data_IF_581233933767
#
_entry.id   IF_581233933767
#
_cell.length_a   1.000
_cell.length_b   1.000
_cell.length_c   1.000
_cell.angle_alpha   90.00
_cell.angle_beta   90.00
_cell.angle_gamma   90.00
#
_symmetry.space_group_name_H-M   'P 1'
#
loop_
_entity.id
_entity.type
_entity.pdbx_description
1 polymer ?
#
# COMPACT_ATOMS: atom_id res chain seq x y z
N UNK A 1 25.44 -8.00 -18.25
CA UNK A 1 24.82 -9.08 -17.20
C UNK A 1 24.84 -8.96 -16.24
N UNK A 2 25.85 -8.22 -15.33
CA UNK A 2 25.59 -7.97 -14.03
C UNK A 2 24.26 -6.69 -13.40
N UNK A 3 24.03 -5.95 -14.37
CA UNK A 3 22.90 -4.99 -14.09
C UNK A 3 21.65 -5.33 -14.37
N UNK A 4 21.39 -6.23 -15.90
CA UNK A 4 20.11 -6.97 -15.49
C UNK A 4 19.73 -7.68 -14.39
N UNK A 5 20.77 -8.60 -13.40
CA UNK A 5 19.85 -9.39 -12.19
C UNK A 5 19.66 -8.36 -11.30
N UNK A 6 20.46 -7.51 -11.22
CA UNK A 6 19.65 -6.41 -10.04
C UNK A 6 18.27 -6.24 -10.28
N UNK A 7 17.97 -5.57 -11.12
CA UNK A 7 16.93 -5.19 -11.85
C UNK A 7 15.73 -6.50 -11.70
N UNK A 8 15.55 -7.26 -11.38
CA UNK A 8 14.93 -8.52 -11.28
C UNK A 8 14.84 -8.77 -9.60
N UNK A 9 15.48 -8.13 -8.80
CA UNK A 9 15.77 -8.27 -7.63
C UNK A 9 14.62 -7.67 -6.61
N UNK A 10 14.25 -6.27 -7.24
CA UNK A 10 12.81 -5.64 -6.68
C UNK A 10 11.32 -6.15 -6.56
N UNK A 11 11.82 -6.74 -7.88
CA UNK A 11 10.70 -7.56 -8.02
C UNK A 11 10.45 -8.64 -7.47
N UNK A 12 11.38 -9.89 -7.57
CA UNK A 12 11.66 -10.90 -6.15
C UNK A 12 11.41 -10.83 -4.56
N UNK A 13 11.95 -9.52 -4.19
CA UNK A 13 11.49 -9.11 -2.89
C UNK A 13 10.38 -9.15 -2.31
N UNK A 14 9.51 -8.70 -3.39
CA UNK A 14 7.92 -8.87 -3.56
C UNK A 14 7.40 -10.56 -3.81
N UNK A 15 8.39 -10.84 -4.34
CA UNK A 15 8.21 -12.59 -4.91
C UNK A 15 8.67 -13.59 -3.16
N UNK A 16 8.61 -14.53 -2.73
CA UNK A 16 8.93 -15.64 -1.97
C UNK A 16 9.77 -16.54 -2.65
N UNK A 17 10.94 -16.14 -1.85
CA UNK A 17 12.12 -16.98 -2.26
C UNK A 17 11.56 -18.81 -2.23
N UNK A 18 10.71 -19.32 -1.95
CA UNK A 18 9.74 -20.63 -1.68
C UNK A 18 9.42 -21.38 -2.91
N UNK A 19 9.84 -22.27 -3.49
CA UNK A 19 8.88 -23.43 -4.60
C UNK A 19 7.41 -23.13 -4.44
N UNK A 20 7.14 -22.23 -3.42
CA UNK A 20 5.09 -22.18 -3.26
C UNK A 20 5.18 -20.99 -3.93
N UNK A 21 3.98 -20.72 -4.54
CA UNK A 21 3.63 -19.59 -5.16
C UNK A 21 3.21 -18.60 -4.18
N UNK A 22 4.21 -17.16 -4.51
CA UNK A 22 4.11 -16.27 -3.56
C UNK A 22 2.07 -15.98 -3.08
N UNK A 23 2.08 -16.15 -2.41
CA UNK A 23 0.76 -15.41 -1.34
C UNK A 23 0.33 -14.17 -2.04
N UNK A 24 -0.47 -13.98 -2.99
CA UNK A 24 -1.54 -12.79 -3.62
C UNK A 24 -2.14 -12.00 -3.11
N UNK A 25 -1.57 -10.78 -2.78
CA UNK A 25 -2.70 -10.01 -2.76
C UNK A 25 -4.51 -9.54 -3.36
N UNK A 26 -4.02 -10.78 -4.54
CA UNK A 26 -4.97 -10.81 -5.42
C UNK A 26 -5.99 -11.95 -4.60
N UNK A 27 -7.58 -11.22 -4.26
CA UNK A 27 -8.63 -12.69 -4.47
C UNK A 27 -8.56 -13.39 -5.73
N UNK A 28 -9.23 -14.97 -5.59
CA UNK A 28 -9.48 -15.46 -6.51
C UNK A 28 -10.74 -16.01 -6.42
N UNK A 29 -11.56 -16.27 -7.12
CA UNK A 29 -12.95 -16.58 -7.12
C UNK A 29 -13.27 -18.30 -6.34
N UNK A 30 -12.17 -18.81 -6.39
CA UNK A 30 -12.44 -20.00 -5.45
C UNK A 30 -12.77 -19.47 -4.03
N UNK A 31 -11.65 -17.82 -3.62
CA UNK A 31 -11.82 -18.00 -2.61
C UNK A 31 -13.12 -17.02 -2.10
N UNK A 32 -13.61 -16.27 -3.12
CA UNK A 32 -14.85 -15.74 -2.97
C UNK A 32 -16.28 -16.98 -2.72
N UNK A 33 -16.23 -17.92 -3.91
CA UNK A 33 -16.63 -19.25 -3.49
C UNK A 33 -17.08 -19.76 -2.17
N UNK A 34 -15.65 -19.70 -1.67
CA UNK A 34 -15.30 -20.38 -0.22
C UNK A 34 -16.47 -19.66 0.54
N UNK A 35 -16.18 -18.04 0.70
CA UNK A 35 -16.64 -16.87 1.39
C UNK A 35 -18.49 -17.02 0.97
N UNK A 36 -18.81 -17.64 0.37
CA UNK A 36 -19.78 -17.44 -0.19
C UNK A 36 -20.48 -16.30 -0.87
N UNK A 37 -19.64 -15.66 -1.59
CA UNK A 37 -20.12 -14.50 -2.36
C UNK A 37 -19.45 -14.62 -3.54
N UNK A 38 -20.11 -13.50 -4.68
CA UNK A 38 -19.54 -13.23 -5.96
C UNK A 38 -18.30 -12.65 -6.09
N UNK A 39 -17.43 -12.55 -6.63
CA UNK A 39 -15.92 -12.03 -7.10
C UNK A 39 -15.88 -10.88 -7.16
N UNK A 40 -17.37 -9.60 -7.89
CA UNK A 40 -17.22 -8.86 -8.37
C UNK A 40 -17.45 -8.14 -6.63
N UNK A 41 -17.87 -8.61 -6.17
CA UNK A 41 -19.01 -7.93 -4.68
C UNK A 41 -17.72 -7.60 -4.01
N UNK A 42 -16.49 -8.50 -4.04
CA UNK A 42 -15.31 -8.25 -3.30
C UNK A 42 -14.45 -6.92 -3.26
N UNK A 43 -14.72 -6.38 -4.52
CA UNK A 43 -14.40 -4.89 -4.43
C UNK A 43 -15.26 -3.78 -4.55
N UNK A 44 -16.69 -3.97 -4.01
CA UNK A 44 -17.58 -2.88 -3.97
C UNK A 44 -18.15 -3.21 -3.41
N UNK A 45 -18.40 -4.12 -2.23
CA UNK A 45 -19.59 -4.41 -1.30
C UNK A 45 -18.54 -4.54 0.38
N UNK A 46 -18.66 -3.81 1.29
CA UNK A 46 -17.98 -3.97 2.28
C UNK A 46 -17.72 -5.29 3.05
N UNK A 47 -19.09 -5.77 3.25
CA UNK A 47 -19.39 -7.04 3.79
C UNK A 47 -19.01 -8.55 3.61
N UNK A 48 -19.04 -8.07 1.54
CA UNK A 48 -18.34 -9.25 0.76
C UNK A 48 -16.70 -9.24 0.73
N UNK A 49 -16.29 -8.02 0.90
CA UNK A 49 -14.98 -8.11 0.72
C UNK A 49 -14.27 -8.67 2.59
N UNK A 50 -15.06 -8.03 3.22
CA UNK A 50 -14.69 -8.51 4.53
C UNK A 50 -14.52 -9.97 4.49
N UNK A 51 -15.66 -10.65 4.28
CA UNK A 51 -15.73 -12.35 4.16
C UNK A 51 -14.38 -12.55 3.26
N UNK A 52 -14.13 -12.57 1.80
CA UNK A 52 -13.36 -12.70 1.44
C UNK A 52 -11.98 -12.84 2.27
N UNK A 53 -11.50 -11.86 2.71
CA UNK A 53 -10.32 -11.57 3.11
C UNK A 53 -10.22 -12.27 4.19
N UNK A 54 -11.28 -12.82 5.25
CA UNK A 54 -11.36 -13.32 6.29
C UNK A 54 -11.25 -14.73 5.65
N UNK A 55 -11.37 -15.18 4.64
CA UNK A 55 -11.43 -16.81 3.82
C UNK A 55 -9.78 -16.69 3.48
N UNK A 56 -9.48 -15.77 2.91
CA UNK A 56 -8.14 -15.59 2.30
C UNK A 56 -7.31 -15.58 3.23
N UNK A 57 -7.62 -15.22 4.61
CA UNK A 57 -6.71 -15.13 5.78
C UNK A 57 -6.83 -16.60 6.26
N UNK A 58 -7.87 -17.11 6.60
CA UNK A 58 -7.63 -19.06 6.90
C UNK A 58 -6.92 -19.83 5.74
N UNK A 59 -7.38 -19.52 4.56
CA UNK A 59 -6.45 -20.68 3.37
C UNK A 59 -4.81 -20.28 3.71
N UNK A 60 -4.56 -19.15 4.18
CA UNK A 60 -2.60 -18.91 3.96
C UNK A 60 -2.36 -19.13 5.22
N UNK A 61 -3.00 -18.93 6.36
CA UNK A 61 -2.75 -19.10 7.85
C UNK A 61 -2.40 -17.93 8.22
N UNK A 62 -3.04 -16.65 7.32
CA UNK A 62 -2.31 -15.31 7.73
C UNK A 62 -3.02 -14.97 9.08
N UNK A 63 -2.02 -14.32 9.95
CA UNK A 63 -2.47 -13.84 11.30
C UNK A 63 -3.09 -12.26 11.13
N UNK A 64 -3.26 -11.70 9.63
CA UNK A 64 -4.43 -10.39 9.66
C UNK A 64 -4.94 -10.46 8.09
N UNK A 65 -6.14 -9.82 8.46
CA UNK A 65 -6.93 -9.69 7.09
C UNK A 65 -6.59 -8.41 6.40
N UNK A 66 -6.25 -8.54 4.86
CA UNK A 66 -5.59 -7.91 4.31
C UNK A 66 -6.66 -7.10 3.44
N UNK A 67 -6.36 -6.01 3.23
CA UNK A 67 -7.71 -4.57 2.02
C UNK A 67 -6.72 -3.75 1.77
N UNK A 68 -7.20 -2.78 1.31
CA UNK A 68 -7.97 -3.82 -0.35
C UNK A 68 -7.65 -5.13 -1.00
N UNK A 69 -8.42 -5.50 -1.80
CA UNK A 69 -7.98 -6.13 -2.97
C UNK A 69 -7.96 -5.16 -4.43
N UNK A 70 -7.47 -3.99 -4.71
CA UNK A 70 -7.29 -3.02 -5.54
C UNK A 70 -6.90 -2.10 -5.16
N UNK A 71 -6.13 -1.67 -6.06
CA UNK A 71 -5.04 -0.30 -5.73
C UNK A 71 -5.77 0.73 -6.30
N UNK A 72 -6.98 0.95 -6.56
CA UNK A 72 -7.55 2.09 -7.47
C UNK A 72 -8.37 2.87 -6.54
N UNK A 73 -8.87 2.23 -5.05
CA UNK A 73 -9.34 3.00 -3.66
C UNK A 73 -9.47 4.50 -4.21
N UNK A 74 -8.53 5.18 -3.57
CA UNK A 74 -8.45 6.40 -3.70
C UNK A 74 -8.85 7.13 -4.95
N UNK A 75 -7.59 6.54 -6.42
CA UNK A 75 -8.03 7.12 -7.19
C UNK A 75 -9.99 7.54 -7.50
N UNK A 76 -10.17 6.38 -7.50
CA UNK A 76 -11.76 6.32 -7.69
C UNK A 76 -12.60 8.04 -7.35
N UNK A 77 -12.14 8.33 -5.93
CA UNK A 77 -12.85 9.39 -5.82
C UNK A 77 -12.46 10.85 -6.54
N UNK A 78 -11.29 10.81 -7.08
CA UNK A 78 -10.55 11.85 -8.19
C UNK A 78 -11.19 11.37 -9.88
N UNK A 79 -12.26 10.84 -10.03
CA UNK A 79 -12.79 10.73 -11.54
C UNK A 79 -11.99 9.24 -12.26
N UNK A 80 -11.20 8.63 -11.53
CA UNK A 80 -10.91 7.49 -12.36
C UNK A 80 -11.96 6.22 -12.13
N UNK A 81 -12.77 5.97 -13.49
CA UNK A 81 -13.32 5.07 -13.89
C UNK A 81 -13.07 4.04 -13.76
N UNK A 82 -13.44 2.93 -12.94
CA UNK A 82 -13.04 1.36 -13.05
C UNK A 82 -14.15 0.51 -13.54
N UNK A 83 -13.33 -0.47 -14.22
CA UNK A 83 -13.70 -1.88 -14.76
C UNK A 83 -12.98 -2.58 -14.39
N UNK A 84 -13.87 -4.01 -14.37
CA UNK A 84 -12.58 -5.23 -14.18
C UNK A 84 -12.39 -5.72 -15.23
N UNK A 85 -11.27 -5.40 -15.08
CA UNK A 85 -9.66 -5.87 -16.35
C UNK A 85 -10.00 -7.67 -16.79
N UNK A 86 -10.26 -7.82 -18.47
CA UNK A 86 -10.98 -8.89 -18.71
C UNK A 86 -9.99 -10.13 -18.73
N UNK A 87 -8.59 -9.66 -18.77
CA UNK A 87 -7.26 -10.40 -18.28
C UNK A 87 -7.52 -11.17 -16.67
N UNK A 88 -7.63 -10.19 -15.84
CA UNK A 88 -6.72 -10.31 -14.34
C UNK A 88 -7.60 -10.17 -13.53
N UNK A 89 -9.53 -9.64 -13.82
CA UNK A 89 -10.55 -9.77 -13.06
C UNK A 89 -10.44 -8.86 -12.02
N UNK A 90 -9.12 -8.14 -12.19
CA UNK A 90 -9.36 -7.24 -10.59
C UNK A 90 -9.63 -5.68 -11.24
N UNK A 91 -10.10 -4.61 -10.58
CA UNK A 91 -10.70 -3.29 -10.78
C UNK A 91 -9.19 -2.82 -11.77
N UNK A 92 -9.41 -2.19 -12.92
CA UNK A 92 -8.18 -1.05 -13.51
C UNK A 92 -9.06 0.31 -14.16
N UNK A 93 -8.43 1.03 -14.16
CA UNK A 93 -8.93 2.18 -14.38
C UNK A 93 -9.02 1.73 -16.59
N UNK A 94 -10.23 1.93 -16.36
CA UNK A 94 -10.08 1.87 -18.18
C UNK A 94 -9.68 3.17 -18.95
N UNK A 95 -9.64 4.16 -18.69
CA UNK A 95 -9.67 5.55 -19.50
C UNK A 95 -8.97 6.55 -17.94
N UNK A 96 -7.19 7.04 -18.16
CA UNK A 96 -7.43 8.26 -17.50
C UNK A 96 -8.09 9.34 -17.52
N UNK A 97 -8.91 9.90 -16.13
CA UNK A 97 -9.52 10.97 -16.34
C UNK A 97 -8.81 12.30 -16.74
N UNK A 98 -7.44 12.20 -16.80
CA UNK A 98 -7.18 13.50 -17.02
C UNK A 98 -5.73 13.39 -17.88
N UNK A 99 -5.23 13.90 -19.09
CA UNK A 99 -4.50 13.87 -19.71
C UNK A 99 -3.13 14.40 -19.71
N UNK A 100 -2.73 15.32 -18.68
CA UNK A 100 -1.87 15.69 -17.98
C UNK A 100 -1.79 16.12 -16.26
N UNK A 101 -1.15 16.58 -15.68
CA UNK A 101 -1.24 16.67 -14.30
C UNK A 101 -1.59 18.01 -13.75
N UNK A 102 -1.52 19.13 -15.20
CA UNK A 102 -1.95 20.33 -15.16
C UNK A 102 -3.64 20.59 -15.49
N UNK A 103 -4.32 19.56 -15.74
CA UNK A 103 -5.79 19.49 -15.82
C UNK A 103 -6.07 18.79 -14.60
N UNK A 104 -6.01 18.64 -13.89
CA UNK A 104 -6.40 17.89 -12.47
C UNK A 104 -6.99 19.24 -11.74
N UNK A 105 -7.92 19.19 -11.44
CA UNK A 105 -8.26 20.09 -10.25
C UNK A 105 -7.64 20.18 -9.11
N UNK A 106 -8.07 20.66 -7.87
CA UNK A 106 -7.43 20.42 -6.89
C UNK A 106 -7.93 19.42 -5.71
N UNK A 107 -7.44 18.39 -5.06
CA UNK A 107 -7.59 17.53 -4.47
C UNK A 107 -8.61 17.48 -3.47
N UNK A 108 -9.89 17.62 -3.55
CA UNK A 108 -10.85 17.99 -2.34
C UNK A 108 -11.17 16.53 -1.52
N UNK A 109 -11.40 16.94 -0.41
CA UNK A 109 -11.72 16.00 0.85
C UNK A 109 -12.44 14.63 0.49
N UNK A 110 -11.72 13.59 1.06
CA UNK A 110 -12.17 12.37 0.57
C UNK A 110 -14.04 11.93 1.10
N UNK A 111 -14.73 11.67 0.16
CA UNK A 111 -16.35 11.25 0.93
C UNK A 111 -15.90 9.52 1.03
N UNK A 112 -16.22 9.28 2.44
CA UNK A 112 -15.83 8.03 2.99
C UNK A 112 -17.10 7.85 3.23
N UNK A 113 -18.18 8.08 2.48
CA UNK A 113 -19.40 7.66 2.55
C UNK A 113 -19.95 7.07 0.81
N UNK A 114 -18.96 7.00 0.02
CA UNK A 114 -19.00 6.66 -1.38
C UNK A 114 -18.12 5.96 -1.60
N UNK A 115 -18.19 4.64 -2.38
CA UNK A 115 -17.37 4.43 -3.89
C UNK A 115 -16.74 2.98 -2.91
N UNK A 116 -15.55 2.83 -3.34
CA UNK A 116 -14.32 1.71 -3.18
C UNK A 116 -14.01 2.27 -1.49
N UNK A 117 -13.96 3.47 -1.23
CA UNK A 117 -13.17 3.57 -0.09
C UNK A 117 -14.62 3.59 1.00
N UNK A 118 -15.56 3.74 0.93
CA UNK A 118 -16.70 3.38 1.71
C UNK A 118 -16.93 1.70 1.68
N UNK A 119 -16.95 0.91 1.14
CA UNK A 119 -16.89 -0.55 1.15
C UNK A 119 -15.34 -0.83 2.11
N UNK A 120 -14.19 -0.18 1.39
CA UNK A 120 -13.30 -0.68 2.91
C UNK A 120 -13.42 -0.22 3.87
N UNK A 121 -14.00 0.68 4.06
CA UNK A 121 -14.22 1.02 5.34
C UNK A 121 -15.29 0.57 6.33
N UNK A 122 -16.27 0.22 5.60
CA UNK A 122 -17.16 -1.12 6.23
C UNK A 122 -16.55 -2.48 6.85
N UNK A 123 -15.83 -3.01 4.99
CA UNK A 123 -15.22 -4.29 5.79
C UNK A 123 -13.93 -4.06 6.99
N UNK A 124 -13.69 -3.20 7.06
CA UNK A 124 -12.62 -2.94 8.14
C UNK A 124 -13.20 -2.99 9.52
N UNK A 125 -14.58 -2.21 9.63
CA UNK A 125 -15.18 -2.29 10.68
C UNK A 125 -15.98 -3.85 11.00
N UNK A 126 -16.09 -4.68 10.02
CA UNK A 126 -17.21 -5.90 10.13
C UNK A 126 -15.85 -6.51 10.30
N UNK A 127 -14.62 -6.90 9.53
CA UNK A 127 -13.54 -7.56 10.79
C UNK A 127 -13.19 -7.46 12.04
N UNK A 128 -13.07 -5.94 12.54
CA UNK A 128 -12.99 -5.49 13.83
C UNK A 128 -13.63 -6.35 14.61
N UNK A 129 -14.88 -6.39 14.16
CA UNK A 129 -15.97 -6.57 15.06
C UNK A 129 -16.15 -8.35 15.26
N UNK A 130 -15.92 -8.64 14.16
CA UNK A 130 -15.22 -10.24 14.50
C UNK A 130 -14.30 -10.72 15.08
N UNK A 131 -13.36 -9.35 15.64
CA UNK A 131 -11.91 -10.04 16.38
C UNK A 131 -10.78 -10.17 15.43
N UNK A 132 -10.81 -9.77 14.34
CA UNK A 132 -9.75 -10.08 13.40
C UNK A 132 -8.74 -8.77 13.35
N UNK A 133 -7.81 -8.66 13.23
CA UNK A 133 -6.19 -7.95 12.85
C UNK A 133 -6.41 -7.58 11.53
N UNK A 134 -6.86 -6.23 11.56
CA UNK A 134 -6.89 -5.78 10.02
C UNK A 134 -5.46 -4.66 9.59
N UNK A 135 -4.48 -5.37 8.28
CA UNK A 135 -4.14 -4.41 7.68
C UNK A 135 -4.48 -3.89 6.49
N UNK A 136 -4.69 -2.58 6.57
CA UNK A 136 -5.06 -1.89 5.50
C UNK A 136 -3.89 -1.31 5.14
N UNK A 137 -3.51 -2.08 3.46
CA UNK A 137 -3.02 -0.51 2.50
C UNK A 137 -3.47 1.08 2.08
N UNK A 138 -2.49 1.72 1.93
CA UNK A 138 -2.67 2.98 1.04
C UNK A 138 -1.93 3.12 0.28
N UNK A 139 -2.85 3.61 -1.00
CA UNK A 139 -1.90 4.01 -2.03
C UNK A 139 -0.92 4.82 -2.15
N UNK A 140 0.36 5.07 -2.70
CA UNK A 140 0.70 6.26 -2.63
C UNK A 140 0.83 7.63 -2.96
N UNK A 141 1.42 8.28 -3.38
CA UNK A 141 1.09 9.46 -4.76
C UNK A 141 1.13 9.18 -5.66
N UNK A 142 2.58 8.53 -5.92
CA UNK A 142 2.56 8.84 -7.28
C UNK A 142 2.15 7.30 -7.99
N UNK A 143 1.48 6.15 -6.83
CA UNK A 143 0.68 5.24 -7.53
C UNK A 143 -0.76 5.70 -8.04
N UNK A 144 -1.23 6.53 -7.14
CA UNK A 144 -2.71 7.35 -7.51
C UNK A 144 -2.22 8.31 -8.45
N UNK A 145 -1.56 8.95 -8.54
CA UNK A 145 -1.15 9.94 -9.94
C UNK A 145 -1.12 8.99 -10.94
N UNK A 146 -0.32 7.87 -10.90
CA UNK A 146 -0.31 7.29 -11.96
C UNK A 146 -1.98 6.55 -12.57
N UNK A 147 -2.36 6.14 -11.98
CA UNK A 147 -3.85 5.92 -11.99
C UNK A 147 -4.89 7.44 -12.99
N UNK A 148 -4.93 8.44 -12.19
CA UNK A 148 -4.99 9.76 -12.75
C UNK A 148 -5.22 10.10 -13.85
N UNK A 149 -3.69 10.12 -14.53
CA UNK A 149 -2.32 10.47 -15.41
C UNK A 149 -1.80 9.42 -15.90
N UNK A 150 -1.70 9.02 -17.22
CA UNK A 150 -0.79 8.21 -17.35
C UNK A 150 0.91 8.19 -16.98
N UNK A 151 1.28 7.35 -16.32
CA UNK A 151 2.61 6.95 -15.49
C UNK A 151 3.57 7.35 -16.68
N UNK A 152 3.25 7.54 -18.07
CA UNK A 152 4.67 7.73 -18.70
C UNK A 152 4.48 10.01 -18.11
N UNK A 153 3.14 10.88 -18.06
CA UNK A 153 2.82 11.80 -17.73
C UNK A 153 3.43 12.16 -16.69
N UNK A 154 3.15 11.28 -15.08
CA UNK A 154 4.15 11.39 -13.88
C UNK A 154 5.56 11.60 -14.13
N UNK A 155 6.21 10.62 -14.93
CA UNK A 155 7.48 10.71 -14.99
C UNK A 155 7.99 12.09 -15.84
N UNK A 156 7.83 12.40 -16.89
CA UNK A 156 7.52 13.95 -17.97
C UNK A 156 7.77 14.46 -16.69
N UNK A 157 6.59 14.70 -15.92
CA UNK A 157 5.97 16.15 -14.55
C UNK A 157 7.63 16.07 -13.68
N UNK A 158 8.06 14.80 -13.29
CA UNK A 158 8.81 14.54 -12.07
C UNK A 158 10.47 15.02 -12.70
N UNK A 159 10.37 14.51 -14.23
CA UNK A 159 11.66 15.45 -14.89
C UNK A 159 11.74 16.83 -15.15
N UNK A 160 10.49 17.70 -15.24
CA UNK A 160 9.99 18.79 -16.41
C UNK A 160 9.39 19.91 -15.57
N UNK A 161 8.67 19.49 -14.02
CA UNK A 161 7.55 20.51 -13.68
C UNK A 161 8.09 19.88 -11.99
N UNK A 162 9.01 19.54 -11.64
CA UNK A 162 8.96 19.17 -10.07
C UNK A 162 8.66 20.09 -9.15
N UNK A 163 8.34 20.98 -9.09
CA UNK A 163 7.76 22.34 -8.34
C UNK A 163 6.01 21.52 -8.25
N UNK A 164 5.31 21.21 -9.30
CA UNK A 164 4.02 20.45 -9.55
C UNK A 164 3.66 19.65 -9.03
N UNK A 165 4.96 18.64 -9.29
CA UNK A 165 4.78 17.25 -9.06
C UNK A 165 4.30 17.42 -7.14
N UNK A 166 5.53 18.17 -6.75
CA UNK A 166 5.34 18.65 -5.18
C UNK A 166 4.60 19.41 -4.49
N UNK A 167 3.64 20.12 -5.02
CA UNK A 167 2.52 20.71 -4.77
C UNK A 167 1.33 19.30 -5.19
N UNK A 168 1.13 18.64 -6.43
CA UNK A 168 0.03 17.71 -6.22
C UNK A 168 0.17 16.75 -5.02
N UNK A 169 1.52 16.11 -5.11
CA UNK A 169 2.25 15.41 -3.88
C UNK A 169 1.55 15.79 -2.71
N UNK A 170 1.74 17.17 -1.95
CA UNK A 170 1.19 17.64 -1.04
C UNK A 170 -0.20 17.50 -0.64
N UNK A 171 -0.91 17.82 -1.70
CA UNK A 171 -2.59 17.73 -1.55
C UNK A 171 -3.11 16.21 -1.37
N UNK A 172 -2.20 15.33 -2.49
CA UNK A 172 -2.67 13.90 -1.97
C UNK A 172 -2.32 13.44 -0.60
N UNK A 173 -1.19 13.47 -0.25
CA UNK A 173 -0.52 13.44 0.81
C UNK A 173 -1.31 13.84 2.10
N UNK A 174 -2.04 15.01 1.83
CA UNK A 174 -3.30 15.23 3.03
C UNK A 174 -4.18 14.00 3.03
N UNK A 175 -4.49 13.94 1.82
CA UNK A 175 -5.69 12.61 1.67
C UNK A 175 -5.69 11.80 1.88
N UNK A 176 -4.50 11.24 2.05
CA UNK A 176 -3.78 9.56 2.41
C UNK A 176 -3.59 9.97 3.87
N UNK A 177 -3.53 10.78 4.20
CA UNK A 177 -3.47 10.81 5.82
C UNK A 177 -4.79 11.41 6.49
N UNK A 178 -6.00 11.67 5.68
CA UNK A 178 -6.77 11.88 6.26
C UNK A 178 -7.87 10.19 5.59
N UNK A 179 -7.74 9.68 4.95
CA UNK A 179 -7.77 8.61 4.90
C UNK A 179 -7.29 6.97 5.68
N UNK A 180 -6.01 7.39 5.93
CA UNK A 180 -5.06 6.63 7.42
C UNK A 180 -5.88 6.56 8.52
N UNK A 181 -5.95 8.21 8.58
CA UNK A 181 -7.20 8.14 10.11
C UNK A 181 -8.72 8.15 10.49
N UNK A 182 -9.38 7.81 9.52
CA UNK A 182 -10.72 6.94 9.12
C UNK A 182 -10.32 5.67 9.37
N UNK A 183 -9.40 5.17 8.82
CA UNK A 183 -9.39 3.77 8.60
C UNK A 183 -9.08 3.27 9.85
N UNK A 184 -7.90 3.97 10.76
CA UNK A 184 -7.86 3.58 12.29
C UNK A 184 -9.10 3.74 13.17
N UNK A 185 -9.93 5.09 12.88
CA UNK A 185 -11.16 4.80 13.92
C UNK A 185 -12.17 3.93 13.77
N UNK A 186 -11.62 3.56 12.30
CA UNK A 186 -12.87 2.17 12.18
C UNK A 186 -12.49 0.79 12.44
N UNK A 187 -10.86 0.71 13.25
CA UNK A 187 -10.35 -0.55 13.61
C UNK A 187 -9.22 -0.80 12.68
N UNK A 188 -8.66 -0.09 11.91
CA UNK A 188 -7.66 -0.70 10.97
C UNK A 188 -6.49 -1.39 12.11
N UNK A 189 -5.63 -2.07 12.31
CA UNK A 189 -4.83 -2.53 13.02
C UNK A 189 -3.25 -1.79 13.12
N UNK A 190 -3.08 -2.45 11.63
CA UNK A 190 -1.75 -2.09 10.47
C UNK A 190 -2.17 -0.91 9.55
N UNK A 191 -1.78 -0.08 8.95
CA UNK A 191 -1.54 0.82 7.94
C UNK A 191 -0.29 -0.08 7.38
N UNK A 192 -0.59 -0.51 5.61
CA UNK A 192 0.93 -0.49 4.92
C UNK A 192 0.28 0.66 3.51
N UNK A 193 1.96 1.22 3.67
CA UNK A 193 2.11 2.34 2.17
C UNK A 193 2.34 1.98 1.41
N UNK A 194 2.09 1.73 0.14
CA UNK A 194 2.83 1.40 -1.14
C UNK A 194 3.06 2.49 -2.16
N UNK A 195 4.20 2.85 -2.45
CA UNK A 195 4.38 3.75 -4.00
C UNK A 195 5.36 2.92 -4.68
N UNK A 196 4.97 1.86 -5.15
CA UNK A 196 5.71 1.61 -6.10
C UNK A 196 5.83 1.74 -7.89
N UNK A 197 5.17 2.89 -8.01
CA UNK A 197 5.14 3.08 -9.14
C UNK A 197 6.04 4.19 -9.60
N UNK A 198 6.72 4.82 -8.82
CA UNK A 198 8.12 5.59 -8.92
C UNK A 198 8.99 4.36 -8.73
N UNK A 199 10.17 4.47 -9.64
CA UNK A 199 10.91 3.25 -9.29
C UNK A 199 12.74 3.89 -9.46
N UNK A 200 13.36 3.87 -8.09
CA UNK A 200 14.59 4.34 -8.26
C UNK A 200 15.37 4.28 -9.68
N UNK A 201 15.59 2.83 -10.11
CA UNK A 201 15.97 2.54 -11.57
C UNK A 201 15.64 3.59 -12.34
N UNK A 202 14.70 4.11 -12.50
CA UNK A 202 13.59 4.98 -13.86
C UNK A 202 13.56 6.13 -13.51
N UNK A 203 14.18 6.82 -12.11
CA UNK A 203 14.71 8.21 -12.24
C UNK A 203 16.51 8.51 -11.33
N UNK A 204 16.90 9.53 -11.79
CA UNK A 204 18.49 9.90 -11.26
C UNK A 204 18.21 9.54 -9.66
N UNK A 205 19.37 9.13 -8.71
CA UNK A 205 19.29 9.25 -7.49
C UNK A 205 19.24 10.98 -6.88
N UNK A 206 19.76 11.89 -7.68
CA UNK A 206 19.21 12.90 -6.77
C UNK A 206 18.05 13.11 -7.13
N UNK A 207 17.60 13.36 -8.21
CA UNK A 207 16.05 13.42 -9.04
C UNK A 207 14.92 12.82 -7.96
N UNK A 208 14.93 12.03 -7.63
CA UNK A 208 14.60 10.78 -6.57
C UNK A 208 14.24 11.26 -5.25
N UNK A 209 15.70 11.55 -4.91
CA UNK A 209 15.49 12.39 -3.74
C UNK A 209 14.85 13.64 -3.45
N UNK A 210 15.70 14.36 -4.11
CA UNK A 210 15.38 15.84 -4.30
C UNK A 210 13.40 16.23 -4.44
N UNK A 211 12.83 15.22 -5.23
CA UNK A 211 11.71 15.33 -5.92
C UNK A 211 10.72 13.95 -5.39
N UNK A 212 11.10 12.78 -5.55
CA UNK A 212 10.19 11.22 -4.85
C UNK A 212 10.07 11.52 -3.85
N UNK A 213 11.48 10.96 -3.47
CA UNK A 213 12.16 11.10 -1.76
C UNK A 213 10.94 11.75 -0.83
N UNK A 214 11.07 13.22 -1.27
CA UNK A 214 10.53 14.30 -0.41
C UNK A 214 9.13 14.06 -0.36
N UNK A 215 8.78 14.01 -1.40
CA UNK A 215 7.02 13.81 -1.44
C UNK A 215 6.62 12.77 -0.96
N UNK A 216 7.33 11.26 -1.03
CA UNK A 216 6.93 9.95 -0.49
C UNK A 216 7.51 10.51 1.08
N UNK A 217 8.10 10.92 1.94
CA UNK A 217 8.52 11.48 3.10
C UNK A 217 7.36 12.15 3.62
N UNK A 218 6.90 13.40 2.82
CA UNK A 218 5.82 14.31 3.39
C UNK A 218 4.70 13.38 3.92
N UNK A 219 4.29 12.72 2.73
CA UNK A 219 2.95 11.68 2.73
C UNK A 219 3.07 10.46 4.05
N UNK A 220 4.10 9.82 3.85
CA UNK A 220 4.54 9.15 5.08
C UNK A 220 4.57 9.93 6.63
N UNK A 221 5.04 11.23 7.20
CA UNK A 221 4.74 12.07 7.97
C UNK A 221 3.52 12.35 8.00
N UNK A 222 2.42 12.45 7.14
CA UNK A 222 1.58 13.32 7.32
C UNK A 222 0.42 11.83 8.32
N UNK A 223 0.81 10.95 7.13
CA UNK A 223 -0.21 9.36 7.67
C UNK A 223 0.30 9.39 9.10
N UNK A 224 1.56 9.02 9.70
CA UNK A 224 2.58 8.95 10.95
C UNK A 224 1.60 10.11 12.09
N UNK A 225 1.28 11.44 12.05
CA UNK A 225 0.43 11.80 12.37
C UNK A 225 -0.87 11.86 12.75
N UNK A 226 -1.48 11.45 11.58
CA UNK A 226 -2.89 10.71 11.82
C UNK A 226 -3.15 9.75 12.39
N UNK A 227 -1.91 8.85 12.31
CA UNK A 227 -1.85 6.87 12.75
C UNK A 227 -1.11 6.90 14.20
N UNK A 228 -0.85 7.86 14.82
CA UNK A 228 0.22 8.06 15.61
C UNK A 228 0.55 7.18 16.55
N UNK A 229 -0.46 6.00 16.68
CA UNK A 229 -0.41 4.71 17.71
C UNK A 229 0.29 3.53 16.57
N UNK A 230 -0.77 3.38 15.53
CA UNK A 230 -0.71 2.61 14.51
C UNK A 230 0.93 2.19 13.89
N UNK A 231 0.73 1.04 13.51
CA UNK A 231 2.04 0.54 12.73
C UNK A 231 2.03 0.86 11.75
N UNK A 232 2.69 1.94 11.03
CA UNK A 232 2.85 1.67 9.82
C UNK A 232 4.15 0.97 9.02
N UNK A 233 3.67 0.34 7.81
CA UNK A 233 4.82 -0.46 7.59
C UNK A 233 4.64 0.03 5.45
N UNK A 234 5.93 0.15 5.38
CA UNK A 234 5.97 0.54 3.83
C UNK A 234 6.43 -0.73 3.38
N UNK A 235 5.86 -0.65 1.89
CA UNK A 235 6.32 -1.54 1.36
C UNK A 235 8.20 -1.81 0.44
N UNK A 236 8.49 -2.89 0.43
CA UNK A 236 9.75 -3.09 -0.30
C UNK A 236 10.18 -2.01 -0.89
N UNK A 237 9.78 -2.22 -2.06
CA UNK A 237 10.25 -0.64 -3.28
C UNK A 237 10.04 0.35 -2.63
N UNK A 238 8.78 0.77 -2.21
CA UNK A 238 9.17 2.21 -1.36
C UNK A 238 10.31 2.39 -0.19
N UNK A 239 10.54 1.82 0.71
CA UNK A 239 11.70 1.66 1.31
C UNK A 239 12.90 1.62 1.48
N UNK A 240 12.82 0.63 0.18
CA UNK A 240 14.38 0.36 -0.12
C UNK A 240 14.73 1.80 -1.40
N UNK A 241 14.09 2.74 -1.80
CA UNK A 241 13.76 3.66 -2.74
C UNK A 241 14.66 4.61 -1.75
N UNK A 242 13.73 5.06 -0.70
CA UNK A 242 13.81 5.95 0.08
C UNK A 242 15.41 6.02 1.00
N UNK A 243 15.84 4.40 1.42
CA UNK A 243 17.06 4.24 1.94
C UNK A 243 18.28 4.49 1.03
N UNK A 244 17.99 4.09 -0.55
CA UNK A 244 19.25 4.35 -1.87
C UNK A 244 19.00 5.74 -2.01
N UNK A 245 18.05 6.99 -1.59
CA UNK A 245 18.26 7.90 -1.92
C UNK A 245 18.67 8.88 -0.63
N UNK A 246 19.03 8.40 0.71
CA UNK A 246 19.23 8.76 1.71
C UNK A 246 18.65 9.62 2.48
N UNK A 247 16.84 8.81 2.03
CA UNK A 247 15.98 10.41 2.44
C UNK A 247 15.27 9.33 3.91
N UNK A 248 15.73 7.71 4.23
CA UNK A 248 15.53 6.85 5.42
C UNK A 248 16.66 5.99 5.85
N UNK A 249 16.60 5.64 6.83
CA UNK A 249 17.60 5.22 7.70
C UNK A 249 16.64 3.87 8.03
N UNK A 250 17.17 2.92 7.54
CA UNK A 250 16.94 0.90 8.33
C UNK A 250 18.05 0.82 9.18
N UNK A 251 16.95 0.39 10.50
CA UNK A 251 17.81 -0.28 11.40
C UNK A 251 17.42 -2.01 12.01
N UNK A 252 18.07 -2.97 12.15
CA UNK A 252 17.58 -4.65 12.14
C UNK A 252 17.18 -4.18 13.88
N UNK A 253 15.66 -4.57 13.57
CA UNK A 253 14.94 -4.98 15.25
C UNK A 253 14.45 -6.35 15.56
N UNK A 254 15.71 -6.92 16.36
CA UNK A 254 15.43 -8.04 16.86
C UNK A 254 13.98 -8.94 17.04
N UNK A 255 13.73 -9.58 16.66
CA UNK A 255 11.99 -10.71 16.88
C UNK A 255 12.56 -12.06 17.24
N UNK A 256 10.92 -12.45 17.76
CA UNK A 256 11.06 -14.12 18.39
C UNK A 256 11.85 -14.95 16.90
N UNK A 257 12.60 -15.75 16.60
CA UNK A 257 12.50 -16.82 15.73
C UNK A 257 11.27 -17.55 15.35
N UNK A 258 11.31 -17.61 14.01
CA UNK A 258 10.41 -18.64 13.61
C UNK A 258 8.61 -18.21 13.47
N UNK A 259 8.88 -16.61 13.58
CA UNK A 259 7.39 -16.20 13.48
C UNK A 259 7.15 -15.85 12.07
N UNK A 260 5.59 -15.82 11.74
CA UNK A 260 5.33 -14.82 10.64
C UNK A 260 5.36 -13.55 10.67
N UNK A 261 5.49 -13.36 9.53
CA UNK A 261 5.72 -11.66 9.05
C UNK A 261 4.35 -10.98 9.75
N UNK A 262 3.66 -11.44 9.56
CA UNK A 262 2.28 -10.68 10.08
C UNK A 262 2.31 -10.88 11.72
N UNK A 263 2.57 -11.97 12.30
CA UNK A 263 2.85 -11.93 13.80
C UNK A 263 3.90 -10.68 14.64
N UNK A 264 4.60 -10.72 13.49
CA UNK A 264 6.11 -9.95 13.77
C UNK A 264 5.47 -8.38 13.83
N UNK A 265 5.27 -8.32 12.76
CA UNK A 265 4.13 -7.11 12.39
C UNK A 265 3.74 -6.44 13.99
N UNK A 266 2.48 -6.96 14.01
CA UNK A 266 1.63 -7.67 15.52
C UNK A 266 2.57 -7.03 16.64
N UNK A 267 3.09 -7.97 16.65
CA UNK A 267 4.05 -8.42 18.03
C UNK A 267 4.41 -6.60 18.49
N UNK A 268 5.24 -6.55 17.04
CA UNK A 268 6.43 -5.09 17.28
C UNK A 268 5.07 -3.53 17.27
N UNK A 269 4.04 -3.74 17.07
CA UNK A 269 3.26 -3.38 16.85
C UNK A 269 2.41 -3.05 18.56
N UNK A 270 2.88 -3.51 19.18
CA UNK A 270 2.03 -4.01 20.17
C UNK A 270 2.94 -3.82 21.69
N UNK A 271 4.20 -4.00 20.90
CA UNK A 271 5.04 -3.71 22.59
C UNK A 271 6.23 -3.36 22.78
N UNK A 272 6.70 -2.21 20.90
CA UNK A 272 7.89 -1.21 20.75
C UNK A 272 7.14 -0.16 20.14
N UNK A 273 6.64 0.98 21.03
CA UNK A 273 6.18 1.96 20.94
C UNK A 273 7.19 3.11 20.29
N UNK A 274 8.39 2.91 20.25
CA UNK A 274 9.81 3.51 19.36
C UNK A 274 10.05 2.31 18.02
N UNK A 275 8.97 1.64 17.95
CA UNK A 275 9.20 0.93 16.25
C UNK A 275 7.57 0.95 15.64
N UNK A 276 7.35 2.28 15.67
CA UNK A 276 6.05 2.20 14.65
C UNK A 276 6.53 2.40 13.15
N UNK A 277 7.36 2.60 12.29
CA UNK A 277 7.77 2.88 11.01
C UNK A 277 8.29 1.74 10.71
N UNK A 278 8.21 0.76 10.09
CA UNK A 278 8.98 -0.64 9.44
C UNK A 278 8.77 -0.37 8.10
N UNK A 279 10.41 -0.88 7.42
CA UNK A 279 9.97 -1.16 5.95
C UNK A 279 10.58 -2.32 5.82
N UNK A 280 11.16 -2.66 4.40
CA UNK A 280 11.71 -3.64 3.72
C UNK A 280 10.54 -5.12 3.57
N UNK A 281 9.77 -5.02 4.02
CA UNK A 281 8.67 -6.01 3.49
C UNK A 281 7.49 -5.61 2.60
N UNK A 282 7.38 -6.84 2.29
CA UNK A 282 5.87 -6.37 1.71
C UNK A 282 4.47 -7.24 2.68
N UNK A 283 3.61 -6.11 2.27
CA UNK A 283 2.10 -6.96 3.42
C UNK A 283 1.98 -8.58 2.34
N UNK A 284 2.47 -8.96 1.76
CA UNK A 284 1.65 -9.97 0.94
C UNK A 284 2.38 -11.34 1.45
N UNK A 285 3.36 -10.94 2.39
CA UNK A 285 4.39 -11.92 3.27
C UNK A 285 4.12 -11.99 4.76
N UNK A 286 2.73 -11.48 5.32
CA UNK A 286 2.50 -11.72 5.96
C UNK A 286 1.95 -13.05 6.21
N UNK A 287 1.89 -13.95 6.20
CA UNK A 287 1.57 -15.25 6.00
C UNK A 287 2.74 -16.13 5.72
N UNK A 288 3.78 -15.69 5.28
CA UNK A 288 5.53 -16.28 5.31
C UNK A 288 6.50 -16.52 6.55
N UNK A 289 6.63 -17.51 6.95
CA UNK A 289 7.88 -17.62 7.76
C UNK A 289 9.07 -16.42 8.04
N UNK A 290 9.38 -15.43 8.47
CA UNK A 290 10.92 -14.86 9.04
C UNK A 290 11.52 -15.92 8.98
N UNK A 291 12.41 -15.60 7.69
CA UNK A 291 13.74 -16.76 7.17
C UNK A 291 15.00 -15.59 8.19
N UNK A 292 14.47 -14.71 8.55
CA UNK A 292 15.69 -13.53 9.41
C UNK A 292 15.03 -13.31 10.62
N UNK A 293 15.46 -13.10 12.02
CA UNK A 293 14.48 -13.20 13.46
C UNK A 293 14.78 -11.61 13.62
N UNK A 294 14.61 -10.58 12.75
CA UNK A 294 14.33 -9.13 12.52
C UNK A 294 13.43 -8.75 11.86
N UNK A 295 12.73 -7.28 11.91
CA UNK A 295 12.40 -6.88 11.16
C UNK A 295 13.26 -5.10 10.81
N UNK A 296 13.06 -4.35 9.59
CA UNK A 296 13.57 -3.14 9.82
C UNK A 296 12.95 -1.94 9.88
N UNK A 297 13.39 -1.48 11.26
CA UNK A 297 12.76 0.22 11.68
C UNK A 297 12.98 1.31 10.78
N UNK A 298 12.23 1.89 10.12
CA UNK A 298 12.86 2.88 9.18
C UNK A 298 12.97 4.34 10.01
N UNK A 299 13.79 5.46 10.00
CA UNK A 299 14.20 6.63 10.61
C UNK A 299 14.14 7.25 9.14
N UNK A 300 12.68 8.18 9.21
CA UNK A 300 12.65 9.35 7.90
C UNK A 300 13.80 10.43 8.06
N UNK A 301 14.60 11.24 7.07
CA UNK A 301 15.52 12.01 7.70
C UNK A 301 14.87 13.08 7.14
#
# INVERSE_FOLDING_TARGET
>A
MAEETEKFHIARECASDSDAPPPTCIISEDICEAAGIRYEDAFFDGEAMARAALALSRRDHDPLCRLPFSVSVEAEQYGAKLTLNEKTRIPAVKNFPYKRLQDMPAFQPLDFTKGQISAVLEAVKWLKHHGETVLLELEGVFSILSLLVSSREVYKAVYRNPGEIKQRGAELAERIAEYAGEAVCCGAGILSYSDATISFELVSPELYRDVCGEVTVDAVRRVRRAAPHTMLQLCSATSVGLERADCAVAEKVPVTPGLLYGEALKLVGLNRKDCRLVGHGCQVRSPLRMQEPYIYKLTLR
#
